data_IF_180295651107
#
_entry.id   IF_180295651107
#
_cell.length_a   1.000
_cell.length_b   1.000
_cell.length_c   1.000
_cell.angle_alpha   90.00
_cell.angle_beta   90.00
_cell.angle_gamma   90.00
#
_symmetry.space_group_name_H-M   'P 1'
#
loop_
_entity.id
_entity.type
_entity.pdbx_description
1 polymer ?
#
# COMPACT_ATOMS: atom_id res chain seq x y z
N UNK A 1 -7.42 -5.20 -21.82
CA UNK A 1 -6.60 -3.69 -20.90
C UNK A 1 -5.42 -4.81 -19.93
N UNK A 2 -4.22 -4.86 -21.04
CA UNK A 2 -2.78 -5.29 -19.84
C UNK A 2 -2.81 -4.09 -18.86
N UNK A 3 -3.12 -4.51 -17.42
CA UNK A 3 -2.94 -3.74 -16.49
C UNK A 3 -1.66 -3.54 -16.42
N UNK A 4 -0.34 -2.35 -16.47
CA UNK A 4 0.91 -2.23 -16.70
C UNK A 4 1.17 -2.77 -15.21
N UNK A 5 2.55 -3.83 -15.30
CA UNK A 5 3.26 -3.74 -14.39
C UNK A 5 3.38 -3.10 -13.62
N UNK A 6 2.96 -2.69 -11.65
CA UNK A 6 3.36 -2.11 -10.73
C UNK A 6 4.87 -2.53 -10.01
N UNK A 7 5.60 -2.38 -9.46
CA UNK A 7 6.34 -2.57 -8.66
C UNK A 7 5.53 -2.82 -7.04
N UNK A 8 6.56 -3.66 -6.44
CA UNK A 8 6.15 -3.61 -5.30
C UNK A 8 6.52 -2.20 -4.16
N UNK A 9 7.49 -1.66 -4.43
CA UNK A 9 7.80 -0.70 -3.88
C UNK A 9 6.45 0.73 -4.58
N UNK A 10 6.11 0.84 -5.52
CA UNK A 10 5.25 1.32 -5.95
C UNK A 10 3.57 1.69 -4.90
N UNK A 11 3.50 0.34 -4.59
CA UNK A 11 2.31 0.07 -3.03
C UNK A 11 2.73 0.42 -1.94
N UNK A 12 4.16 0.21 -1.60
CA UNK A 12 4.44 0.92 -0.14
C UNK A 12 4.72 2.46 -0.72
N UNK A 13 5.17 2.87 -1.30
CA UNK A 13 4.91 4.52 -1.45
C UNK A 13 3.84 4.86 -1.38
N UNK A 14 2.85 4.27 -1.96
CA UNK A 14 0.95 4.62 -1.69
C UNK A 14 0.91 4.59 -0.47
N UNK A 15 1.11 3.49 0.11
CA UNK A 15 0.52 3.09 1.60
C UNK A 15 1.08 4.70 2.75
N UNK A 16 2.63 4.58 2.93
CA UNK A 16 3.09 5.65 3.20
C UNK A 16 3.07 6.83 2.82
N UNK A 17 1.78 7.41 1.61
CA UNK A 17 1.45 9.13 1.45
C UNK A 17 2.83 9.55 0.92
N UNK A 18 3.86 8.97 -0.24
CA UNK A 18 5.13 9.23 -0.29
C UNK A 18 4.76 9.43 -1.80
N UNK A 19 3.49 9.10 -2.43
CA UNK A 19 3.53 9.45 -4.06
C UNK A 19 2.83 10.82 -4.27
N UNK A 20 3.07 11.57 -5.46
CA UNK A 20 2.73 12.85 -6.02
C UNK A 20 1.28 12.20 -6.69
N UNK A 21 -0.07 12.92 -6.21
CA UNK A 21 -1.17 12.86 -6.27
C UNK A 21 -1.65 12.18 -7.65
N UNK A 22 -0.98 12.22 -8.86
CA UNK A 22 -0.88 11.73 -9.85
C UNK A 22 -0.71 10.03 -10.05
N UNK A 23 0.28 10.24 -9.22
CA UNK A 23 1.26 8.64 -8.89
C UNK A 23 0.13 7.83 -8.09
N UNK A 24 -0.15 8.74 -6.99
CA UNK A 24 -1.41 7.99 -6.02
C UNK A 24 -2.48 7.25 -6.41
N UNK A 25 -2.94 8.57 -7.72
CA UNK A 25 -4.52 8.55 -8.50
C UNK A 25 -4.20 6.89 -9.16
N UNK A 26 -2.93 7.06 -9.82
CA UNK A 26 -2.54 5.52 -10.85
C UNK A 26 -2.78 4.35 -10.09
N UNK A 27 -1.61 4.49 -9.10
CA UNK A 27 -1.74 3.33 -7.86
C UNK A 27 -3.27 3.10 -7.07
N UNK A 28 -3.50 3.67 -6.83
CA UNK A 28 -5.62 3.19 -6.33
C UNK A 28 -6.14 2.52 -7.43
N UNK A 29 -6.19 2.87 -8.73
CA UNK A 29 -6.85 2.22 -9.69
C UNK A 29 -6.31 0.71 -10.22
N UNK A 30 -4.24 0.48 -10.13
CA UNK A 30 -3.90 -0.61 -9.92
C UNK A 30 -4.31 -1.63 -9.08
N UNK A 31 -4.76 -0.73 -7.21
CA UNK A 31 -4.65 -1.73 -6.16
C UNK A 31 -6.42 -2.04 -6.59
N UNK A 32 -7.10 -1.34 -7.01
CA UNK A 32 -8.83 -1.42 -7.76
C UNK A 32 -8.82 -2.88 -8.35
N UNK A 33 -8.21 -2.50 -9.48
CA UNK A 33 -8.81 -3.52 -10.40
C UNK A 33 -7.72 -4.94 -10.84
N UNK A 34 -6.36 -4.83 -9.94
CA UNK A 34 -5.11 -5.88 -9.92
C UNK A 34 -5.48 -6.27 -8.19
N UNK A 35 -5.90 -8.10 -8.68
CA UNK A 35 -6.02 -8.69 -7.09
C UNK A 35 -4.36 -8.51 -6.92
N UNK A 36 -3.34 -8.86 -6.95
CA UNK A 36 -2.53 -9.34 -6.64
C UNK A 36 -1.72 -7.65 -5.86
N UNK A 37 -2.16 -6.72 -6.38
CA UNK A 37 -1.15 -5.54 -5.97
C UNK A 37 -2.68 -5.14 -4.61
N UNK A 38 -4.03 -5.66 -5.12
CA UNK A 38 -4.60 -5.35 -4.23
C UNK A 38 -4.12 -6.17 -2.37
N UNK A 39 -3.70 -7.58 -2.60
CA UNK A 39 -3.33 -8.59 -1.82
C UNK A 39 -1.97 -7.95 -1.13
N UNK A 40 -1.31 -7.32 -2.00
CA UNK A 40 0.26 -6.14 -1.05
C UNK A 40 -0.24 -5.09 -0.55
N UNK A 41 -1.35 -4.25 -0.96
CA UNK A 41 -1.74 -3.12 -0.23
C UNK A 41 -2.12 -3.75 0.60
N UNK A 42 -3.61 -4.88 1.04
CA UNK A 42 -3.38 -5.58 2.45
C UNK A 42 -2.56 -6.43 3.41
N UNK A 43 -1.61 -6.78 2.88
CA UNK A 43 -0.65 -7.28 3.86
C UNK A 43 -0.09 -5.54 4.41
N UNK A 44 0.16 -5.08 3.56
CA UNK A 44 1.49 -3.34 4.26
C UNK A 44 0.31 -3.03 5.41
N UNK A 45 -0.87 -2.42 4.85
CA UNK A 45 -2.07 -1.80 6.18
C UNK A 45 -1.97 -2.84 7.26
N UNK A 46 -2.07 -4.41 7.20
CA UNK A 46 -2.21 -5.20 8.40
C UNK A 46 -0.51 -4.80 9.00
N UNK A 47 0.65 -5.01 8.33
CA UNK A 47 2.00 -5.01 8.81
C UNK A 47 1.88 -3.32 9.72
N UNK A 48 1.46 -1.91 9.29
CA UNK A 48 1.18 -0.91 9.58
C UNK A 48 0.47 -1.04 10.74
N UNK A 49 -0.73 -1.68 11.04
CA UNK A 49 -1.76 -1.73 12.41
C UNK A 49 -0.78 -2.51 13.51
N UNK A 50 -0.06 -3.71 13.00
CA UNK A 50 0.57 -4.79 13.97
C UNK A 50 1.98 -3.93 14.26
N UNK A 51 2.47 -2.84 13.77
CA UNK A 51 3.55 -2.16 14.17
C UNK A 51 3.21 -0.93 15.51
N UNK A 52 1.80 -0.53 14.71
CA UNK A 52 1.22 1.08 15.52
C UNK A 52 0.72 0.25 17.15
N UNK A 53 0.27 -1.09 17.15
CA UNK A 53 0.02 -1.67 18.11
C UNK A 53 0.73 -2.31 19.38
N UNK A 54 2.23 -2.60 18.45
CA UNK A 54 3.27 -2.73 19.21
C UNK A 54 4.01 -1.82 20.08
N UNK A 55 4.30 -0.66 19.08
CA UNK A 55 4.78 0.76 19.23
C UNK A 55 3.59 1.20 21.07
N UNK A 56 2.12 1.14 20.68
CA UNK A 56 1.22 1.81 21.61
C UNK A 56 1.08 0.54 23.06
N UNK A 57 1.66 -0.56 22.98
CA UNK A 57 1.82 -1.70 23.91
C UNK A 57 3.70 -1.56 24.61
N UNK A 58 4.63 -1.14 23.80
CA UNK A 58 5.84 -0.92 24.56
C UNK A 58 6.09 0.77 25.11
N UNK A 59 5.15 1.58 25.13
CA UNK A 59 4.90 3.17 25.41
C UNK A 59 4.29 2.65 26.93
N UNK A 60 3.25 1.76 26.92
CA UNK A 60 2.78 1.78 28.37
C UNK A 60 3.21 0.87 29.32
#
# INVERSE_FOLDING_TARGET
>A
MTYSNFEETDIQAYVDNMLEPRDADRIKKIITHNPEAKRQYLKLLQQNQLLRTWWQKSMN
#
